data_IF_918160691372
#
_entry.id   IF_918160691372
#
_cell.length_a   1.000
_cell.length_b   1.000
_cell.length_c   1.000
_cell.angle_alpha   90.00
_cell.angle_beta   90.00
_cell.angle_gamma   90.00
#
_symmetry.space_group_name_H-M   'P 1'
#
loop_
_entity.id
_entity.type
_entity.pdbx_description
1 polymer ?
#
# COMPACT_ATOMS: atom_id res chain seq x y z
N UNK A 1 35.76 40.99 -14.56
CA UNK A 1 34.64 40.84 -14.82
C UNK A 1 35.02 39.23 -15.52
N UNK A 2 34.12 38.53 -15.12
CA UNK A 2 34.31 36.89 -15.55
C UNK A 2 33.82 36.89 -17.00
N UNK A 3 35.32 36.43 -17.72
CA UNK A 3 34.37 35.96 -19.20
C UNK A 3 33.30 34.93 -19.48
N UNK A 4 32.43 35.26 -20.44
CA UNK A 4 30.82 34.34 -20.84
C UNK A 4 31.52 33.08 -20.70
N UNK A 5 32.13 32.89 -21.62
CA UNK A 5 32.85 31.18 -21.36
C UNK A 5 32.56 30.69 -19.55
N UNK A 6 33.73 31.32 -19.02
CA UNK A 6 33.75 31.00 -17.57
C UNK A 6 32.33 30.61 -17.09
N UNK A 7 31.28 31.80 -17.09
CA UNK A 7 30.21 31.25 -16.77
C UNK A 7 28.97 30.58 -17.12
N UNK A 8 29.57 30.32 -18.16
CA UNK A 8 28.76 28.36 -18.88
C UNK A 8 29.39 27.83 -18.79
N UNK A 9 31.33 27.87 -18.05
CA UNK A 9 31.65 26.45 -17.90
C UNK A 9 31.33 25.91 -16.32
N UNK A 10 31.01 27.37 -15.01
CA UNK A 10 30.74 27.01 -14.03
C UNK A 10 29.08 26.39 -13.68
N UNK A 11 27.79 27.33 -14.85
CA UNK A 11 26.75 26.88 -15.06
C UNK A 11 26.45 25.07 -15.51
N UNK A 12 27.49 24.48 -16.07
CA UNK A 12 27.69 23.31 -16.76
C UNK A 12 27.94 22.08 -15.62
N UNK A 13 28.70 22.68 -14.80
CA UNK A 13 29.53 21.73 -14.11
C UNK A 13 28.11 21.48 -12.90
N UNK A 14 27.88 22.62 -12.13
CA UNK A 14 27.00 22.95 -11.37
C UNK A 14 25.38 22.09 -11.88
N UNK A 15 25.17 21.96 -12.93
CA UNK A 15 23.92 21.30 -13.39
C UNK A 15 24.22 19.48 -13.41
N UNK A 16 25.23 18.92 -14.06
CA UNK A 16 26.22 17.33 -13.95
C UNK A 16 26.27 17.28 -12.49
N UNK A 17 26.38 18.00 -11.03
CA UNK A 17 27.14 17.93 -10.07
C UNK A 17 25.46 17.53 -9.35
N UNK A 18 24.50 18.49 -9.74
CA UNK A 18 23.16 18.44 -9.51
C UNK A 18 22.25 17.33 -9.67
N UNK A 19 22.95 16.57 -11.14
CA UNK A 19 22.36 14.87 -12.09
C UNK A 19 23.03 14.26 -11.21
N UNK A 20 23.94 14.68 -10.83
CA UNK A 20 25.07 13.36 -10.68
C UNK A 20 24.65 13.48 -8.70
N UNK A 21 24.23 14.17 -8.21
CA UNK A 21 23.57 13.69 -6.47
C UNK A 21 22.02 13.79 -6.84
N UNK A 22 21.32 13.77 -7.99
CA UNK A 22 20.34 13.35 -7.92
C UNK A 22 20.14 11.63 -8.37
N UNK A 23 21.13 11.37 -8.95
CA UNK A 23 20.65 9.86 -9.52
C UNK A 23 21.36 9.10 -8.30
N UNK A 24 22.54 9.61 -7.32
CA UNK A 24 23.05 8.98 -6.56
C UNK A 24 21.60 8.81 -4.88
N UNK A 25 20.83 9.67 -5.02
CA UNK A 25 19.49 10.13 -3.78
C UNK A 25 19.04 9.08 -4.82
N UNK A 26 18.59 8.90 -5.79
CA UNK A 26 17.63 7.61 -6.41
C UNK A 26 18.54 6.37 -6.20
N UNK A 27 19.18 6.39 -6.64
CA UNK A 27 20.47 5.04 -6.32
C UNK A 27 20.03 4.30 -4.68
N UNK A 28 20.16 5.27 -3.93
CA UNK A 28 20.71 5.14 -2.59
C UNK A 28 18.90 4.55 -2.25
N UNK A 29 17.87 5.28 -2.50
CA UNK A 29 16.66 4.76 -1.95
C UNK A 29 16.21 3.94 -2.42
N UNK A 30 16.51 3.45 -4.10
CA UNK A 30 16.02 2.63 -4.34
C UNK A 30 16.71 0.85 -3.91
N UNK A 31 17.79 0.76 -3.66
CA UNK A 31 18.82 0.18 -2.51
C UNK A 31 18.39 0.13 -1.39
N UNK A 32 17.79 1.11 -0.58
CA UNK A 32 17.47 1.25 0.87
C UNK A 32 16.04 0.64 0.93
N UNK A 33 15.19 0.92 0.04
CA UNK A 33 13.57 0.50 -0.21
C UNK A 33 13.74 -0.64 -0.76
N UNK A 34 14.61 -1.85 -1.46
CA UNK A 34 14.22 -2.47 -2.16
C UNK A 34 14.05 -3.19 -1.47
N UNK A 35 13.27 -4.59 -1.12
CA UNK A 35 12.87 -5.29 0.08
C UNK A 35 11.78 -6.22 -0.69
N UNK A 36 11.39 -7.32 0.25
CA UNK A 36 10.63 -8.57 0.04
C UNK A 36 8.95 -7.34 0.60
N UNK A 37 8.36 -6.61 -0.02
CA UNK A 37 7.00 -6.38 0.51
C UNK A 37 6.23 -7.80 0.18
N UNK A 38 6.15 -8.53 1.02
CA UNK A 38 5.06 -9.52 1.20
C UNK A 38 3.65 -8.92 1.37
N UNK A 39 2.85 -9.14 0.31
CA UNK A 39 1.61 -9.20 0.73
C UNK A 39 1.36 -10.06 1.55
N UNK A 40 0.05 -9.86 2.46
CA UNK A 40 -0.74 -10.63 3.15
C UNK A 40 -1.31 -11.83 2.29
N UNK A 41 -1.48 -13.43 2.90
CA UNK A 41 -1.93 -14.24 1.93
C UNK A 41 -3.53 -14.07 1.95
N UNK A 42 -4.17 -14.18 0.74
CA UNK A 42 -5.12 -14.44 0.33
C UNK A 42 -5.91 -15.35 0.89
N UNK A 43 -7.55 -15.39 0.85
CA UNK A 43 -8.18 -16.91 1.06
C UNK A 43 -7.92 -17.38 -0.19
N UNK A 44 -6.82 -17.36 -1.25
CA UNK A 44 -6.44 -18.14 -2.00
C UNK A 44 -5.51 -19.29 -1.57
N UNK A 45 -4.70 -18.59 -0.86
CA UNK A 45 -3.71 -18.87 -0.73
C UNK A 45 -3.51 -19.74 0.62
N UNK A 46 -4.42 -19.20 1.86
CA UNK A 46 -4.23 -19.83 2.91
C UNK A 46 -5.78 -19.88 3.59
N UNK A 47 -6.06 -20.81 3.71
CA UNK A 47 -7.48 -21.45 3.84
C UNK A 47 -7.75 -21.49 5.33
N UNK A 48 -6.81 -21.24 5.98
CA UNK A 48 -7.00 -20.99 7.26
C UNK A 48 -7.59 -19.62 8.09
N UNK A 49 -7.65 -18.46 6.67
CA UNK A 49 -8.03 -17.31 7.01
C UNK A 49 -9.79 -17.57 6.96
N UNK A 50 -10.58 -16.77 7.97
CA UNK A 50 -12.21 -16.15 7.70
C UNK A 50 -12.25 -16.23 6.68
N UNK A 51 -13.59 -16.94 5.45
CA UNK A 51 -14.14 -16.86 4.44
C UNK A 51 -15.78 -17.48 4.33
N UNK A 52 -15.91 -17.13 3.65
CA UNK A 52 -17.60 -17.72 2.99
C UNK A 52 -17.09 -18.26 1.46
N UNK A 53 -17.86 -19.25 1.11
CA UNK A 53 -17.85 -19.77 0.37
C UNK A 53 -19.57 -19.46 -0.71
N UNK A 54 -19.99 -18.67 -1.96
CA UNK A 54 -21.33 -17.88 -2.51
C UNK A 54 -21.14 -17.93 -3.68
N UNK A 55 -21.99 -19.32 -4.00
CA UNK A 55 -22.25 -18.89 -5.82
C UNK A 55 -20.31 -19.75 -6.18
N UNK A 56 -20.25 -20.63 -5.51
CA UNK A 56 -18.31 -21.46 -5.62
C UNK A 56 -17.73 -20.20 -5.87
N UNK A 57 -17.66 -18.85 -5.64
CA UNK A 57 -16.29 -18.05 -5.23
C UNK A 57 -16.26 -18.01 -3.50
N UNK A 58 -14.85 -18.14 -3.12
CA UNK A 58 -14.20 -17.93 -1.72
C UNK A 58 -14.13 -16.58 -1.34
N UNK A 59 -14.69 -15.85 -0.54
CA UNK A 59 -14.45 -14.68 -0.08
C UNK A 59 -13.82 -14.60 1.19
N UNK A 60 -12.46 -13.70 1.72
CA UNK A 60 -12.44 -13.50 2.69
C UNK A 60 -13.87 -12.93 3.47
N UNK A 61 -14.64 -13.03 4.67
CA UNK A 61 -15.60 -12.48 5.45
C UNK A 61 -15.75 -12.95 6.91
N UNK A 62 -15.60 -12.23 7.70
CA UNK A 62 -16.10 -12.20 9.07
C UNK A 62 -17.45 -11.65 9.47
N UNK A 63 -17.53 -12.78 10.75
CA UNK A 63 -19.32 -12.91 11.37
C UNK A 63 -19.15 -12.35 12.83
N UNK A 64 -19.95 -11.28 13.59
CA UNK A 64 -19.47 -10.78 14.72
C UNK A 64 -21.23 -10.80 15.19
N UNK A 65 -21.35 -11.16 16.42
CA UNK A 65 -23.01 -10.94 17.35
C UNK A 65 -24.05 -12.42 17.04
N UNK A 66 -25.27 -12.16 17.16
CA UNK A 66 -26.05 -13.28 17.86
C UNK A 66 -26.58 -13.87 16.16
N UNK A 67 -26.97 -14.67 15.68
CA UNK A 67 -27.39 -14.81 14.20
C UNK A 67 -29.01 -14.66 14.38
N UNK A 68 -29.51 -14.62 15.89
CA UNK A 68 -31.08 -14.34 15.55
C UNK A 68 -31.48 -12.82 15.28
N UNK A 69 -29.93 -11.71 15.39
CA UNK A 69 -29.84 -10.17 14.93
C UNK A 69 -30.38 -9.85 13.90
N UNK A 70 -31.21 -8.55 13.65
CA UNK A 70 -30.61 -8.16 12.08
C UNK A 70 -29.08 -7.79 11.84
N UNK A 71 -29.54 -8.93 10.25
CA UNK A 71 -28.13 -8.74 9.80
C UNK A 71 -27.63 -7.36 8.94
N UNK A 72 -26.58 -6.70 9.01
CA UNK A 72 -25.44 -5.97 8.85
C UNK A 72 -24.86 -6.07 7.98
N UNK A 73 -25.05 -5.72 6.78
CA UNK A 73 -23.54 -6.19 5.89
C UNK A 73 -22.55 -5.04 5.39
N UNK A 74 -21.43 -5.34 5.72
CA UNK A 74 -20.40 -4.14 5.66
C UNK A 74 -19.46 -4.45 4.36
N UNK A 75 -19.38 -3.87 3.31
CA UNK A 75 -18.02 -4.23 2.19
C UNK A 75 -17.38 -3.01 2.19
N UNK A 76 -15.90 -3.07 2.07
CA UNK A 76 -15.28 -2.34 2.01
C UNK A 76 -14.67 -1.69 0.69
N UNK A 77 -14.32 -0.75 0.16
CA UNK A 77 -14.03 0.04 -1.15
C UNK A 77 -12.99 -0.16 -1.74
N UNK A 78 -12.88 0.17 -3.11
CA UNK A 78 -11.56 -0.06 -3.64
C UNK A 78 -10.59 0.81 -3.92
N UNK A 79 -9.34 0.87 -4.35
CA UNK A 79 -8.97 -0.06 -4.72
C UNK A 79 -7.59 -0.33 -4.51
N UNK A 80 -7.71 -0.85 -3.19
CA UNK A 80 -6.49 -1.65 -2.40
C UNK A 80 -5.81 -1.45 -0.95
N UNK A 81 -6.90 -1.01 -0.31
CA UNK A 81 -6.98 -0.82 1.47
C UNK A 81 -7.92 -2.27 1.70
N UNK A 82 -7.27 -2.96 2.70
CA UNK A 82 -7.86 -3.91 3.21
C UNK A 82 -9.01 -3.65 4.48
N UNK A 83 -9.95 -4.54 4.90
CA UNK A 83 -11.15 -3.83 5.83
C UNK A 83 -10.33 -3.83 6.98
N UNK A 84 -9.24 -3.72 7.47
CA UNK A 84 -8.47 -2.85 8.96
C UNK A 84 -9.59 -1.99 9.50
N UNK A 85 -9.67 -1.16 8.51
CA UNK A 85 -10.23 0.03 8.78
C UNK A 85 -11.73 -0.01 9.33
N UNK A 86 -12.17 -0.32 8.96
CA UNK A 86 -14.06 -0.90 9.23
C UNK A 86 -13.64 -2.02 10.50
N UNK A 87 -12.83 -2.47 10.76
CA UNK A 87 -12.85 -3.55 11.98
C UNK A 87 -13.55 -2.67 13.03
N UNK A 88 -13.20 -1.34 13.74
CA UNK A 88 -14.42 -0.90 14.36
C UNK A 88 -15.87 -0.90 14.52
N UNK A 89 -16.26 -1.33 13.28
CA UNK A 89 -17.77 -1.14 13.25
C UNK A 89 -18.54 -2.98 14.01
N UNK A 90 -17.29 -3.28 14.15
CA UNK A 90 -17.61 -5.02 14.70
C UNK A 90 -18.10 -4.51 16.64
N UNK A 91 -18.33 -2.83 17.15
CA UNK A 91 -19.05 -2.91 18.14
C UNK A 91 -20.49 -2.73 17.76
N UNK A 92 -21.17 -2.58 16.68
CA UNK A 92 -22.48 -2.86 16.24
C UNK A 92 -23.21 -4.01 17.05
N UNK A 93 -21.88 -5.40 16.98
CA UNK A 93 -22.30 -6.43 17.20
C UNK A 93 -22.98 -6.78 18.83
N UNK A 94 -22.93 -5.24 19.48
CA UNK A 94 -23.39 -5.31 20.82
C UNK A 94 -24.25 -4.01 21.11
N UNK A 95 -25.08 -3.34 20.05
CA UNK A 95 -25.76 -2.55 20.14
C UNK A 95 -27.65 -3.45 20.23
#
# INVERSE_FOLDING_TARGET
MKTSKQIWKVISIAFVTCIGLLLTAVALLFVTTRGDQSVPATVADDPSLPQVTIDGVTFHAETFGRPEDPTVVVVHGGPGGDYGYLLNLHELADD
#
